data_IF_880672041310
#
_entry.id   IF_880672041310
#
_cell.length_a   1.000
_cell.length_b   1.000
_cell.length_c   1.000
_cell.angle_alpha   90.00
_cell.angle_beta   90.00
_cell.angle_gamma   90.00
#
_symmetry.space_group_name_H-M   'P 1'
#
loop_
_entity.id
_entity.type
_entity.pdbx_description
1 polymer ?
#
# COMPACT_ATOMS: atom_id res chain seq x y z
N UNK A 1 22.01 14.51 21.20
CA UNK A 1 22.75 13.61 20.27
C UNK A 1 22.92 14.57 19.29
N UNK A 2 23.57 15.18 18.81
CA UNK A 2 23.99 16.13 17.64
C UNK A 2 24.26 15.23 16.05
N UNK A 3 23.23 14.92 15.57
CA UNK A 3 23.52 13.85 14.42
C UNK A 3 24.14 14.49 13.52
N UNK A 4 25.51 14.70 13.35
CA UNK A 4 25.91 15.58 12.44
C UNK A 4 26.08 14.42 10.92
N UNK A 5 25.39 14.74 10.01
CA UNK A 5 25.18 14.21 8.34
C UNK A 5 26.61 14.96 7.68
N UNK A 6 27.02 13.79 7.42
CA UNK A 6 28.27 14.41 6.70
C UNK A 6 27.21 14.79 5.14
N UNK A 7 27.90 16.14 4.76
CA UNK A 7 27.83 16.82 3.51
C UNK A 7 27.63 16.07 2.12
N UNK A 8 27.67 15.05 2.21
CA UNK A 8 27.75 14.11 0.92
C UNK A 8 26.72 13.42 0.83
N UNK A 9 25.63 13.02 1.73
CA UNK A 9 24.60 11.84 1.99
C UNK A 9 23.62 12.56 1.03
N UNK A 10 23.01 11.66 0.52
CA UNK A 10 21.74 11.91 -0.54
C UNK A 10 20.66 12.37 0.58
N UNK A 11 19.89 13.20 -0.60
CA UNK A 11 18.42 13.56 0.57
C UNK A 11 17.87 12.61 0.43
N UNK A 12 16.82 12.22 1.26
CA UNK A 12 15.93 11.10 1.62
C UNK A 12 14.53 11.94 1.65
N UNK A 13 13.68 11.34 0.02
CA UNK A 13 12.78 12.50 -0.32
C UNK A 13 11.01 12.02 0.33
N UNK A 14 11.32 10.68 0.06
CA UNK A 14 10.18 9.72 0.79
C UNK A 14 10.69 8.10 1.07
N UNK A 15 10.52 8.31 2.14
CA UNK A 15 10.17 6.68 2.51
C UNK A 15 9.14 5.85 2.71
N UNK A 16 8.74 4.30 3.31
CA UNK A 16 8.02 4.26 3.79
C UNK A 16 7.62 3.77 5.20
N UNK A 17 6.25 4.07 5.98
CA UNK A 17 6.46 4.12 7.00
C UNK A 17 5.64 2.65 7.86
N UNK A 18 5.64 2.10 6.50
CA UNK A 18 4.85 0.20 7.07
C UNK A 18 6.22 -0.31 6.36
N UNK A 19 7.08 -0.71 7.28
CA UNK A 19 7.88 -2.13 7.20
C UNK A 19 7.46 -3.38 7.34
N UNK A 20 8.21 -4.07 6.13
CA UNK A 20 7.88 -5.45 6.02
C UNK A 20 8.85 -6.22 6.10
N UNK A 21 8.29 -7.53 6.78
CA UNK A 21 9.22 -8.36 8.26
C UNK A 21 9.28 -8.74 6.59
N UNK A 22 10.48 -9.41 5.77
CA UNK A 22 11.01 -10.99 4.51
C UNK A 22 10.37 -12.00 5.64
N UNK A 23 9.79 -12.65 4.77
CA UNK A 23 9.33 -13.93 4.52
C UNK A 23 10.22 -15.17 5.14
N UNK A 24 10.24 -15.73 6.49
CA UNK A 24 10.84 -16.61 6.98
C UNK A 24 12.28 -16.16 7.15
N UNK A 25 12.14 -15.02 7.67
CA UNK A 25 13.10 -14.19 8.51
C UNK A 25 12.53 -13.29 9.16
N UNK A 26 14.32 -13.12 10.41
CA UNK A 26 13.28 -12.24 11.39
C UNK A 26 14.06 -10.08 10.84
N UNK A 27 14.64 -10.55 9.02
CA UNK A 27 14.77 -8.97 8.50
C UNK A 27 13.89 -8.13 8.28
N UNK A 28 13.93 -7.06 8.00
CA UNK A 28 12.80 -6.21 7.85
C UNK A 28 13.39 -5.48 6.39
N UNK A 29 11.93 -5.21 5.79
CA UNK A 29 12.64 -4.40 4.19
C UNK A 29 11.89 -3.25 3.95
N UNK A 30 12.36 -2.31 3.24
CA UNK A 30 11.70 -0.94 3.47
C UNK A 30 12.20 -0.84 2.36
N UNK A 31 11.79 0.54 1.75
CA UNK A 31 12.49 1.90 0.50
C UNK A 31 12.17 3.03 1.03
N UNK A 32 13.86 3.68 0.37
CA UNK A 32 13.64 5.12 0.38
C UNK A 32 14.00 5.65 -1.15
N UNK A 33 13.55 6.85 -1.91
CA UNK A 33 13.85 7.79 -3.03
C UNK A 33 14.54 8.92 -2.07
N UNK A 34 16.03 8.84 -3.37
CA UNK A 34 17.11 9.01 -2.55
C UNK A 34 17.47 10.11 -3.45
N UNK A 35 17.83 11.31 -3.50
CA UNK A 35 18.19 12.14 -4.56
C UNK A 35 19.54 12.52 -4.45
N UNK A 36 20.44 12.93 -4.83
CA UNK A 36 21.84 13.45 -4.71
C UNK A 36 21.64 15.30 -5.45
N UNK A 37 22.93 15.72 -5.08
CA UNK A 37 22.63 17.38 -5.74
C UNK A 37 22.66 17.46 -6.95
N UNK A 38 22.78 16.38 -7.92
CA UNK A 38 22.66 16.39 -9.19
C UNK A 38 21.79 15.41 -9.43
N UNK A 39 21.24 15.55 -10.96
CA UNK A 39 20.81 14.15 -11.33
C UNK A 39 19.30 13.72 -10.59
N UNK A 40 18.61 12.45 -11.66
CA UNK A 40 16.95 12.30 -11.71
C UNK A 40 17.04 11.36 -9.65
N UNK A 41 16.53 11.48 -8.78
CA UNK A 41 16.20 10.69 -8.02
C UNK A 41 16.03 9.23 -8.23
N UNK A 42 16.80 8.15 -7.38
CA UNK A 42 16.43 6.95 -7.35
C UNK A 42 15.55 6.61 -5.90
N UNK A 43 15.25 4.66 -6.24
CA UNK A 43 14.70 4.54 -5.09
C UNK A 43 15.94 3.13 -4.54
N UNK A 44 16.51 3.40 -3.50
CA UNK A 44 16.48 2.33 -2.50
C UNK A 44 16.13 0.94 -1.87
N UNK A 45 16.19 -0.19 -1.57
CA UNK A 45 15.43 -1.09 -1.48
C UNK A 45 16.40 -1.97 -0.07
N UNK A 46 16.12 -1.74 1.16
CA UNK A 46 17.09 -1.88 1.55
C UNK A 46 16.79 -2.80 2.75
N UNK A 47 17.46 -3.85 3.08
CA UNK A 47 17.27 -4.73 4.22
C UNK A 47 17.66 -4.54 6.10
N UNK A 48 17.12 -4.51 6.27
CA UNK A 48 17.79 -4.64 8.11
C UNK A 48 17.85 -5.54 8.76
N UNK A 49 18.94 -6.22 9.28
CA UNK A 49 19.06 -7.62 9.67
C UNK A 49 18.74 -7.45 11.54
N UNK A 50 18.48 -8.47 12.10
CA UNK A 50 18.30 -8.08 13.34
C UNK A 50 19.48 -7.54 14.60
N UNK A 51 20.56 -7.08 13.90
CA UNK A 51 21.60 -6.92 14.25
C UNK A 51 22.15 -5.59 13.86
N UNK A 52 21.32 -5.14 12.79
CA UNK A 52 21.80 -3.89 11.95
C UNK A 52 21.45 -2.80 12.85
N UNK A 53 22.35 -1.87 12.79
CA UNK A 53 21.49 -0.14 12.90
C UNK A 53 20.87 0.27 12.49
N UNK A 54 19.98 1.00 12.80
CA UNK A 54 19.07 1.73 11.82
C UNK A 54 19.56 2.36 10.67
N UNK A 55 21.32 2.94 10.95
CA UNK A 55 21.89 4.07 9.80
C UNK A 55 22.91 2.94 8.53
N UNK A 56 22.24 1.79 9.07
CA UNK A 56 23.68 0.84 8.36
C UNK A 56 22.74 -0.18 7.55
N UNK A 57 21.86 -0.13 6.96
CA UNK A 57 21.04 -1.56 5.68
C UNK A 57 22.22 -2.14 5.11
N UNK A 58 21.70 -2.68 4.40
CA UNK A 58 22.07 -3.32 3.09
C UNK A 58 21.19 -3.21 2.06
N UNK A 59 21.85 -2.26 1.20
CA UNK A 59 21.47 -1.99 0.02
C UNK A 59 20.90 -3.39 -0.98
N UNK A 60 19.55 -3.63 -1.05
CA UNK A 60 19.38 -4.92 -1.89
C UNK A 60 19.07 -4.48 -3.48
N UNK A 61 18.68 -3.63 -3.94
CA UNK A 61 18.72 -2.62 -4.81
C UNK A 61 18.52 -1.28 -5.13
N UNK A 62 19.14 -0.96 -6.34
CA UNK A 62 18.94 0.82 -6.24
C UNK A 62 18.87 0.67 -8.16
N UNK A 63 17.66 1.53 -8.13
CA UNK A 63 17.15 2.03 -9.65
C UNK A 63 16.31 3.22 -9.91
N UNK A 64 16.29 3.80 -10.97
CA UNK A 64 15.85 4.90 -10.99
C UNK A 64 14.44 4.29 -11.86
N UNK A 65 13.58 4.48 -11.19
CA UNK A 65 12.25 4.70 -11.70
C UNK A 65 11.64 5.65 -12.91
N UNK A 66 10.88 4.93 -13.49
CA UNK A 66 10.01 5.97 -14.24
C UNK A 66 9.35 7.24 -14.05
N UNK A 67 9.14 7.41 -12.54
CA UNK A 67 8.37 8.31 -12.17
C UNK A 67 8.46 8.20 -10.84
N UNK A 68 8.82 9.48 -10.29
CA UNK A 68 8.71 9.81 -8.82
C UNK A 68 7.38 9.99 -8.10
N UNK A 69 6.58 9.16 -7.88
CA UNK A 69 5.54 9.10 -6.86
C UNK A 69 5.55 8.75 -5.61
N UNK A 70 4.64 9.46 -5.23
CA UNK A 70 4.54 9.30 -3.50
C UNK A 70 3.48 7.54 -3.84
N UNK A 71 4.48 6.84 -2.76
CA UNK A 71 4.37 5.43 -2.41
C UNK A 71 3.90 5.62 -1.05
N UNK A 72 2.67 4.86 -0.53
CA UNK A 72 3.07 5.01 1.12
C UNK A 72 2.61 3.17 1.42
N UNK A 73 2.61 2.36 1.05
CA UNK A 73 3.06 0.86 1.23
C UNK A 73 3.82 0.23 0.12
N UNK A 74 3.86 -0.78 0.01
CA UNK A 74 4.42 -1.46 -0.76
C UNK A 74 4.19 -3.32 -0.70
N UNK A 75 4.48 -3.94 -1.50
CA UNK A 75 4.09 -5.93 -1.35
C UNK A 75 5.30 -6.40 -0.92
N UNK A 76 5.53 -7.27 -0.78
CA UNK A 76 6.34 -8.38 -0.09
C UNK A 76 6.13 -9.85 -0.78
N UNK A 77 6.82 -10.92 -1.55
CA UNK A 77 6.84 -12.39 -1.63
C UNK A 77 7.48 -12.83 -0.82
N UNK A 78 7.89 -13.90 -1.01
CA UNK A 78 8.70 -15.16 -0.43
C UNK A 78 10.40 -14.40 -0.95
N UNK A 79 10.10 -14.20 -2.34
CA UNK A 79 11.63 -13.64 -3.11
C UNK A 79 11.59 -12.10 -3.67
N UNK A 80 10.69 -11.51 -3.46
CA UNK A 80 11.01 -10.26 -4.24
C UNK A 80 9.51 -9.34 -3.90
N UNK A 81 10.21 -8.53 -3.71
CA UNK A 81 9.14 -6.65 -3.54
C UNK A 81 8.43 -6.64 -4.96
N UNK A 82 7.56 -5.94 -4.63
CA UNK A 82 6.51 -5.28 -5.61
C UNK A 82 6.01 -3.93 -5.34
N UNK A 83 6.42 -3.04 -6.42
CA UNK A 83 6.01 -1.81 -6.13
C UNK A 83 5.32 -1.51 -7.37
N UNK A 84 4.29 -0.30 -6.96
CA UNK A 84 2.72 0.39 -7.66
C UNK A 84 3.87 1.65 -7.81
N UNK A 85 4.50 2.28 -8.73
CA UNK A 85 4.62 3.25 -9.07
C UNK A 85 3.13 4.51 -9.72
N UNK A 86 2.57 4.95 -8.93
CA UNK A 86 0.79 5.56 -8.88
C UNK A 86 1.38 6.81 -10.02
N UNK A 87 0.46 7.09 -11.10
CA UNK A 87 0.47 8.86 -11.43
C UNK A 87 -0.03 9.97 -10.20
N UNK A 88 0.27 9.53 -9.09
CA UNK A 88 0.61 10.38 -7.98
C UNK A 88 1.64 11.33 -7.79
N UNK A 89 1.97 12.26 -8.41
CA UNK A 89 3.29 13.13 -8.15
C UNK A 89 2.96 14.13 -7.21
N UNK A 90 4.17 14.11 -6.41
CA UNK A 90 4.49 15.18 -5.59
C UNK A 90 4.89 16.26 -6.80
N UNK A 91 4.50 17.78 -6.21
CA UNK A 91 5.46 19.26 -6.36
C UNK A 91 6.08 19.63 -5.47
N UNK A 92 7.20 19.59 -5.02
CA UNK A 92 7.84 20.81 -4.14
C UNK A 92 7.86 21.60 -4.31
N UNK A 93 7.40 22.31 -4.94
CA UNK A 93 7.01 23.82 -5.49
C UNK A 93 5.63 24.65 -4.99
N UNK A 94 5.15 23.50 -4.57
CA UNK A 94 3.90 23.78 -4.18
C UNK A 94 3.74 23.56 -2.44
N UNK A 95 4.66 23.11 -1.70
CA UNK A 95 4.85 23.35 -0.45
C UNK A 95 5.12 24.90 0.31
N UNK A 96 5.57 25.95 -0.20
CA UNK A 96 5.08 27.12 0.58
C UNK A 96 3.76 27.74 0.17
N UNK A 97 3.02 27.06 -1.07
CA UNK A 97 1.92 27.70 -1.18
C UNK A 97 0.61 27.18 -0.39
N UNK A 98 0.88 25.69 -0.19
CA UNK A 98 0.19 25.18 0.85
C UNK A 98 0.08 24.80 2.28
N UNK A 99 1.02 25.77 2.85
CA UNK A 99 1.20 26.33 4.32
C UNK A 99 1.99 24.72 4.67
N UNK A 100 2.62 23.72 4.08
CA UNK A 100 3.28 22.97 4.17
C UNK A 100 2.49 21.95 4.34
N UNK A 101 1.13 21.22 3.86
CA UNK A 101 0.28 20.75 4.21
C UNK A 101 1.12 19.98 2.66
N UNK A 102 1.37 18.72 2.99
CA UNK A 102 1.89 17.47 2.20
C UNK A 102 1.17 17.06 1.25
N UNK A 103 -0.54 17.10 0.98
CA UNK A 103 -1.50 16.47 0.08
C UNK A 103 -2.03 17.24 -0.93
N UNK A 104 -1.33 18.41 -0.87
CA UNK A 104 -2.02 19.42 -1.03
C UNK A 104 -1.00 19.34 -2.29
N UNK A 105 0.13 18.97 -1.97
CA UNK A 105 1.36 19.24 -3.03
C UNK A 105 1.62 18.09 -4.38
N UNK A 106 0.09 17.42 -3.97
CA UNK A 106 0.33 16.28 -4.91
C UNK A 106 -0.45 16.44 -5.77
N UNK A 107 -0.37 16.04 -7.16
CA UNK A 107 -0.98 16.10 -8.69
C UNK A 107 -0.59 14.49 -9.16
N UNK A 108 -2.21 14.36 -9.13
CA UNK A 108 -2.97 12.87 -9.38
C UNK A 108 -3.55 13.05 -11.16
N UNK A 109 -3.03 12.04 -11.86
CA UNK A 109 -4.12 12.14 -13.16
C UNK A 109 -4.20 10.92 -13.71
N UNK A 110 -5.81 10.61 -13.33
CA UNK A 110 -6.16 9.59 -13.96
C UNK A 110 -5.84 8.89 -15.30
N UNK A 111 -5.62 9.63 -15.80
CA UNK A 111 -5.30 8.85 -17.58
C UNK A 111 -3.82 8.37 -17.63
N UNK A 112 -2.97 8.71 -16.60
CA UNK A 112 -1.91 8.20 -16.75
C UNK A 112 -1.64 6.76 -16.28
N UNK A 113 -0.72 5.87 -16.54
CA UNK A 113 -0.76 4.61 -16.44
C UNK A 113 -0.03 4.37 -14.98
N UNK A 114 -0.60 3.08 -13.89
CA UNK A 114 0.46 2.52 -12.84
C UNK A 114 1.63 1.70 -13.50
N UNK A 115 3.15 1.75 -13.25
CA UNK A 115 3.85 1.19 -13.20
C UNK A 115 4.41 0.22 -12.43
N UNK A 116 4.72 -0.97 -12.44
CA UNK A 116 4.76 -1.98 -11.81
C UNK A 116 6.50 -2.26 -11.71
N UNK A 117 6.89 -2.38 -10.89
CA UNK A 117 8.26 -2.94 -10.64
C UNK A 117 8.54 -4.01 -9.75
N UNK A 118 9.38 -5.10 -9.82
CA UNK A 118 9.96 -6.49 -8.99
C UNK A 118 10.57 -6.42 -9.12
N UNK A 119 11.51 -6.52 -7.81
CA UNK A 119 12.64 -6.47 -7.09
C UNK A 119 12.73 -7.80 -7.01
N UNK A 120 13.64 -8.71 -7.19
CA UNK A 120 14.58 -9.79 -6.90
C UNK A 120 15.20 -9.80 -4.96
N UNK A 121 14.64 -10.00 -4.02
CA UNK A 121 15.65 -9.97 -3.29
C UNK A 121 16.73 -10.68 -2.69
N UNK A 122 16.68 -11.56 -3.35
CA UNK A 122 18.40 -12.19 -3.52
C UNK A 122 19.24 -11.85 -3.88
N UNK A 123 19.26 -11.52 -5.56
CA UNK A 123 20.41 -11.07 -6.30
C UNK A 123 19.93 -9.57 -6.94
N UNK A 124 18.85 -8.67 -6.19
CA UNK A 124 19.04 -7.26 -6.41
C UNK A 124 18.14 -6.89 -7.99
N UNK A 125 18.05 -7.99 -8.88
CA UNK A 125 17.49 -7.96 -9.99
C UNK A 125 16.30 -7.02 -10.21
N UNK A 126 16.15 -5.79 -10.78
CA UNK A 126 14.66 -5.43 -11.27
C UNK A 126 13.99 -5.80 -12.46
N UNK A 127 12.85 -6.12 -12.74
CA UNK A 127 12.12 -6.17 -13.70
C UNK A 127 11.02 -4.95 -13.41
N UNK A 128 10.46 -4.53 -14.48
CA UNK A 128 9.81 -3.58 -15.17
C UNK A 128 10.17 -2.34 -15.70
N UNK A 129 9.38 -1.20 -16.44
CA UNK A 129 8.01 -0.85 -15.80
C UNK A 129 7.04 -2.02 -16.69
N UNK A 130 6.26 -2.15 -15.69
CA UNK A 130 5.25 -2.90 -16.48
C UNK A 130 3.87 -2.20 -16.56
N UNK A 131 3.31 -1.79 -17.06
CA UNK A 131 2.36 -0.47 -17.70
C UNK A 131 1.13 -1.59 -17.55
N UNK A 132 -0.07 -0.66 -16.00
CA UNK A 132 -1.58 -1.28 -16.07
C UNK A 132 -2.05 0.66 -15.95
N UNK A 133 -3.49 0.07 -16.04
CA UNK A 133 -4.15 1.48 -16.02
C UNK A 133 -4.23 1.96 -14.48
N UNK A 134 -4.72 3.28 -14.46
CA UNK A 134 -5.19 3.87 -13.57
C UNK A 134 -4.96 3.17 -12.02
N UNK A 135 -4.64 3.65 -11.20
CA UNK A 135 -4.03 2.93 -10.19
C UNK A 135 -3.52 3.47 -8.77
N UNK A 136 -4.65 3.82 -7.68
CA UNK A 136 -3.85 4.08 -6.56
C UNK A 136 -4.05 3.77 -5.23
N UNK A 137 -3.40 3.44 -4.24
CA UNK A 137 -3.98 2.77 -3.19
C UNK A 137 -2.79 3.40 -1.73
N UNK A 138 -3.53 3.37 -0.78
CA UNK A 138 -2.59 3.96 0.33
C UNK A 138 -1.71 2.61 1.12
N UNK A 139 -2.96 1.40 0.92
CA UNK A 139 -2.12 0.21 1.53
C UNK A 139 -2.33 -1.17 0.79
N UNK A 140 -1.72 -2.10 0.73
CA UNK A 140 -1.37 -3.65 0.05
C UNK A 140 -1.72 -4.07 0.79
N UNK A 141 -2.14 -5.52 0.55
CA UNK A 141 -2.81 -6.27 1.64
C UNK A 141 -1.83 -7.47 1.76
N UNK A 142 -1.39 -8.12 0.42
CA UNK A 142 -0.45 -9.45 0.37
C UNK A 142 0.29 -9.43 -0.86
N UNK A 143 1.43 -9.83 -1.18
CA UNK A 143 1.63 -10.52 -2.12
C UNK A 143 2.39 -12.03 -2.37
N UNK A 144 2.06 -12.57 -3.06
CA UNK A 144 2.52 -13.84 -3.39
C UNK A 144 3.16 -14.43 -4.68
N UNK A 145 3.92 -15.50 -4.68
CA UNK A 145 4.50 -15.97 -6.27
C UNK A 145 3.43 -17.11 -6.45
N UNK A 146 2.80 -17.05 -7.54
CA UNK A 146 1.78 -18.17 -8.15
C UNK A 146 2.61 -19.24 -8.83
N UNK A 147 3.67 -18.73 -9.43
CA UNK A 147 4.66 -19.71 -10.13
C UNK A 147 6.09 -18.97 -10.44
N UNK A 148 7.12 -19.19 -11.43
CA UNK A 148 8.18 -18.80 -11.39
C UNK A 148 7.66 -17.26 -12.14
N UNK A 149 6.90 -17.36 -12.88
CA UNK A 149 7.30 -16.35 -13.58
C UNK A 149 5.45 -15.23 -13.24
N UNK A 150 4.80 -15.71 -12.55
CA UNK A 150 3.69 -15.07 -11.90
C UNK A 150 3.93 -14.75 -10.45
N UNK A 151 3.73 -13.53 -10.17
CA UNK A 151 3.27 -12.78 -9.19
C UNK A 151 2.02 -12.40 -9.20
N UNK A 152 0.82 -12.52 -7.72
CA UNK A 152 -0.30 -12.07 -7.14
C UNK A 152 -0.28 -11.28 -6.42
N UNK A 153 -0.91 -9.88 -6.84
CA UNK A 153 -0.84 -8.30 -5.69
C UNK A 153 -2.32 -8.12 -5.36
N UNK A 154 -2.47 -8.12 -4.41
CA UNK A 154 -3.80 -7.65 -3.73
C UNK A 154 -3.61 -6.10 -2.92
N UNK A 155 -4.66 -5.19 -3.34
CA UNK A 155 -4.18 -3.89 -2.26
C UNK A 155 -5.48 -3.55 -2.44
N UNK A 156 -5.86 -2.45 -1.49
CA UNK A 156 -7.04 -2.19 -1.15
C UNK A 156 -7.01 -0.70 -2.07
N UNK A 157 -8.14 -0.26 -3.22
CA UNK A 157 -8.23 0.84 -4.21
C UNK A 157 -8.21 1.71 -3.19
N UNK A 158 -8.10 3.11 -3.75
CA UNK A 158 -8.67 4.13 -2.93
C UNK A 158 -8.84 5.26 -3.92
N UNK A 159 -9.82 5.86 -4.46
CA UNK A 159 -9.37 7.04 -5.36
C UNK A 159 -8.48 8.64 -4.39
N UNK A 160 -7.24 9.09 -5.35
CA UNK A 160 -6.77 10.20 -4.85
C UNK A 160 -7.22 10.52 -4.24
N UNK A 161 -7.99 11.54 -4.97
CA UNK A 161 -8.65 12.75 -4.25
C UNK A 161 -9.64 12.51 -3.37
N UNK A 162 -10.42 11.42 -3.26
CA UNK A 162 -11.01 10.73 -1.98
C UNK A 162 -10.06 10.98 -0.92
N UNK A 163 -9.05 10.47 -0.56
CA UNK A 163 -7.69 10.65 0.44
C UNK A 163 -7.04 11.93 0.54
N UNK A 164 -6.99 12.67 -0.49
CA UNK A 164 -6.77 13.99 -0.20
C UNK A 164 -7.62 14.78 0.30
N UNK A 165 -8.96 14.96 -0.32
CA UNK A 165 -10.47 15.23 1.14
C UNK A 165 -10.60 14.60 2.10
N UNK A 166 -10.16 13.50 2.76
CA UNK A 166 -10.74 12.90 3.92
C UNK A 166 -9.23 13.34 4.65
N UNK A 167 -8.18 13.49 4.23
CA UNK A 167 -6.98 13.75 4.78
C UNK A 167 -7.25 15.47 5.79
N UNK A 168 -8.47 16.12 5.20
CA UNK A 168 -8.11 17.32 5.33
C UNK A 168 -8.89 17.54 7.19
N UNK A 169 -8.03 18.32 7.88
CA UNK A 169 -8.39 18.33 8.89
C UNK A 169 -10.01 19.12 9.15
N UNK A 170 -9.99 20.07 8.40
CA UNK A 170 -11.63 20.82 7.97
C UNK A 170 -12.59 19.84 7.98
N UNK A 171 -12.25 18.83 6.82
CA UNK A 171 -12.99 18.14 6.98
C UNK A 171 -13.62 16.65 7.78
N UNK A 172 -12.40 16.09 8.40
CA UNK A 172 -12.40 15.93 9.56
C UNK A 172 -13.39 16.14 10.76
N UNK A 173 -13.30 17.34 11.06
CA UNK A 173 -13.58 18.27 12.16
C UNK A 173 -15.76 18.96 11.82
N UNK A 174 -15.29 19.17 10.28
CA UNK A 174 -17.17 19.54 10.03
C UNK A 174 -16.84 18.66 8.19
N UNK A 175 -17.39 17.93 8.93
CA UNK A 175 -18.33 17.08 7.65
C UNK A 175 -18.49 17.77 6.46
N UNK A 176 -18.21 18.22 5.05
CA UNK A 176 -19.24 18.28 4.14
C UNK A 176 -20.90 17.58 4.32
N UNK A 177 -21.22 18.58 3.89
CA UNK A 177 -23.20 17.90 3.68
C UNK A 177 -23.12 16.56 2.83
N UNK A 178 -22.13 16.73 2.09
CA UNK A 178 -21.91 16.22 0.58
C UNK A 178 -21.48 14.79 1.45
N UNK A 179 -21.04 14.70 2.20
CA UNK A 179 -20.75 13.21 2.94
C UNK A 179 -21.89 12.44 3.98
N UNK A 180 -22.87 12.67 3.23
CA UNK A 180 -23.96 12.21 3.47
C UNK A 180 -23.84 10.81 3.40
N UNK A 181 -23.94 9.69 4.95
CA UNK A 181 -23.32 8.43 4.63
C UNK A 181 -24.98 7.61 3.63
N UNK A 182 -25.37 8.26 3.06
CA UNK A 182 -26.19 7.34 2.23
C UNK A 182 -25.70 7.67 0.38
N UNK A 183 -25.20 8.80 0.34
CA UNK A 183 -25.19 8.99 -0.79
C UNK A 183 -23.42 8.94 -1.46
N UNK A 184 -22.87 8.22 -0.43
CA UNK A 184 -21.38 8.04 -0.77
C UNK A 184 -21.77 6.35 -1.06
N UNK A 185 -22.62 5.82 -1.81
CA UNK A 185 -22.70 4.34 -2.28
C UNK A 185 -22.86 4.62 -3.82
N UNK A 186 -22.46 5.85 -4.33
CA UNK A 186 -22.42 6.09 -5.45
C UNK A 186 -20.98 5.35 -6.40
N UNK A 187 -20.20 5.67 -5.84
CA UNK A 187 -18.95 4.83 -6.42
C UNK A 187 -19.30 3.93 -6.31
N UNK A 188 -19.35 2.86 -6.87
CA UNK A 188 -19.22 1.15 -7.37
C UNK A 188 -18.10 0.53 -6.54
N UNK A 189 -18.30 0.13 -4.78
CA UNK A 189 -17.47 -0.09 -4.14
C UNK A 189 -16.20 -1.17 -4.45
N UNK A 190 -15.37 -0.80 -5.45
CA UNK A 190 -14.16 -2.12 -5.27
C UNK A 190 -13.41 -1.93 -3.85
N UNK A 191 -13.72 -3.43 -3.27
CA UNK A 191 -13.32 -3.53 -1.97
C UNK A 191 -11.49 -3.67 -2.06
N UNK A 192 -10.97 -4.62 -3.17
CA UNK A 192 -9.97 -5.58 -2.76
C UNK A 192 -9.39 -5.18 -4.69
N UNK A 193 -8.50 -4.61 -5.23
CA UNK A 193 -8.18 -5.49 -6.39
C UNK A 193 -6.55 -6.09 -6.71
N UNK A 194 -6.92 -7.19 -7.43
CA UNK A 194 -5.81 -8.48 -7.62
C UNK A 194 -5.17 -8.22 -8.96
N UNK A 195 -3.84 -7.60 -9.12
CA UNK A 195 -2.88 -7.71 -9.98
C UNK A 195 -2.24 -9.19 -10.08
N UNK A 196 -2.58 -9.94 -11.29
CA UNK A 196 -1.32 -10.96 -11.67
C UNK A 196 -0.75 -10.30 -12.69
N UNK A 197 1.12 -10.26 -11.99
CA UNK A 197 1.66 -9.39 -12.85
C UNK A 197 2.77 -10.81 -13.42
N UNK A 198 2.65 -11.08 -15.01
CA UNK A 198 3.78 -11.54 -15.30
C UNK A 198 5.00 -11.30 -16.13
N UNK A 199 6.09 -11.33 -15.31
CA UNK A 199 7.36 -10.81 -15.16
C UNK A 199 8.37 -11.40 -16.55
N UNK A 200 7.96 -12.32 -17.13
CA UNK A 200 8.06 -12.84 -18.33
C UNK A 200 7.42 -12.16 -19.50
N UNK A 201 6.44 -11.90 -19.65
CA UNK A 201 5.71 -11.69 -20.95
C UNK A 201 5.57 -9.68 -20.39
N UNK A 202 6.15 -9.54 -19.37
CA UNK A 202 5.60 -8.17 -18.95
C UNK A 202 4.52 -7.49 -18.95
N UNK A 203 3.34 -8.49 -18.70
CA UNK A 203 2.21 -7.98 -18.31
C UNK A 203 1.39 -8.11 -17.14
N UNK A 204 0.66 -6.89 -17.39
CA UNK A 204 -0.28 -7.04 -15.46
C UNK A 204 -1.97 -7.19 -15.88
N UNK A 205 -2.60 -8.10 -15.64
CA UNK A 205 -4.25 -8.27 -15.00
C UNK A 205 -4.50 -7.52 -14.64
N UNK A 206 -5.76 -6.75 -13.87
CA UNK A 206 -6.46 -6.79 -13.00
C UNK A 206 -7.78 -7.38 -13.08
N UNK A 207 -7.96 -7.77 -11.89
CA UNK A 207 -9.63 -8.75 -11.07
C UNK A 207 -10.25 -7.59 -10.34
N UNK A 208 -11.15 -6.85 -9.89
CA UNK A 208 -11.79 -6.38 -9.02
C UNK A 208 -12.80 -7.25 -8.44
N UNK A 209 -12.62 -7.43 -6.97
CA UNK A 209 -13.35 -7.90 -5.84
C UNK A 209 -14.55 -7.13 -5.53
N UNK A 210 -15.48 -7.60 -5.99
CA UNK A 210 -16.84 -6.91 -5.45
C UNK A 210 -17.42 -6.39 -4.07
N UNK A 211 -17.92 -5.52 -3.46
CA UNK A 211 -18.27 -5.88 -2.59
C UNK A 211 -19.84 -6.38 -2.05
N UNK A 212 -19.42 -7.64 -1.23
CA UNK A 212 -20.50 -8.47 -0.83
C UNK A 212 -21.74 -8.31 -0.16
N UNK A 213 -20.90 -7.73 0.56
CA UNK A 213 -21.48 -7.21 2.37
C UNK A 213 -22.60 -5.79 1.84
N UNK A 214 -23.79 -6.29 2.14
CA UNK A 214 -24.81 -4.90 2.07
C UNK A 214 -24.20 -3.67 3.15
N UNK A 215 -24.58 -2.81 1.42
CA UNK A 215 -25.06 -1.29 1.34
C UNK A 215 -24.42 -0.40 2.46
N UNK A 216 -24.71 -1.13 3.63
CA UNK A 216 -24.05 0.24 5.08
C UNK A 216 -22.69 0.45 5.37
N UNK A 217 -21.57 -0.46 4.71
CA UNK A 217 -20.29 -0.15 4.77
C UNK A 217 -19.21 -0.40 4.06
N UNK A 218 -20.37 0.20 2.59
CA UNK A 218 -19.90 -0.50 1.39
C UNK A 218 -18.26 -0.13 0.82
N UNK A 219 -18.12 1.13 1.27
CA UNK A 219 -17.30 1.95 0.09
C UNK A 219 -15.81 1.88 0.58
N UNK A 220 -14.85 1.77 1.28
CA UNK A 220 -13.58 2.04 1.63
C UNK A 220 -13.49 0.73 2.39
N UNK A 221 -12.77 -0.52 2.04
CA UNK A 221 -11.88 -1.47 2.66
C UNK A 221 -10.46 -0.94 2.52
N UNK A 222 -9.65 -0.94 3.68
CA UNK A 222 -8.92 0.04 3.70
C UNK A 222 -7.81 -0.43 5.43
N UNK A 223 -7.03 -0.34 5.76
CA UNK A 223 -5.71 -0.68 6.36
C UNK A 223 -5.92 -2.04 6.56
N UNK A 224 -5.81 -3.13 5.98
CA UNK A 224 -5.51 -4.10 5.98
C UNK A 224 -4.45 -5.09 6.90
N UNK A 225 -4.76 -5.92 7.29
CA UNK A 225 -4.14 -7.02 7.62
C UNK A 225 -4.16 -8.74 7.60
N UNK A 226 -3.30 -9.23 7.79
CA UNK A 226 -3.70 -10.28 7.48
C UNK A 226 -2.33 -11.23 8.95
N UNK A 227 -3.04 -12.67 8.97
CA UNK A 227 -2.10 -13.34 9.94
C UNK A 227 -0.75 -13.76 9.07
N UNK A 228 0.40 -13.27 9.57
CA UNK A 228 1.61 -12.75 9.27
C UNK A 228 2.40 -14.05 8.62
N UNK A 229 1.90 -15.28 8.98
CA UNK A 229 2.30 -16.58 8.76
C UNK A 229 1.96 -16.74 7.29
N UNK A 230 1.08 -15.88 6.85
CA UNK A 230 0.79 -15.92 5.28
C UNK A 230 1.42 -14.64 4.57
N UNK A 231 2.47 -13.97 5.06
CA UNK A 231 3.10 -13.08 4.10
C UNK A 231 3.85 -13.21 3.15
N UNK A 232 3.94 -12.92 2.41
CA UNK A 232 4.41 -13.43 0.87
C UNK A 232 3.51 -14.84 0.58
N UNK A 233 2.91 -15.52 0.90
CA UNK A 233 2.06 -16.50 0.42
C UNK A 233 0.56 -16.76 0.25
N UNK A 234 0.15 -17.46 -0.51
CA UNK A 234 -1.14 -17.57 -1.46
C UNK A 234 -1.84 -17.76 0.52
N UNK A 235 -3.00 -16.81 0.40
CA UNK A 235 -3.76 -16.57 1.75
C UNK A 235 -5.34 -16.14 1.02
N UNK A 236 -6.33 -16.54 2.01
CA UNK A 236 -7.92 -15.72 1.63
C UNK A 236 -8.07 -15.31 2.58
N UNK A 237 -7.58 -14.87 3.65
CA UNK A 237 -8.51 -13.54 5.05
C UNK A 237 -7.41 -12.76 4.97
N UNK A 238 -7.86 -11.44 5.07
CA UNK A 238 -7.85 -10.47 5.44
C UNK A 238 -8.62 -9.63 6.18
N UNK A 239 -8.12 -8.59 6.96
CA UNK A 239 -9.75 -8.36 8.19
C UNK A 239 -8.68 -6.59 7.69
N UNK A 240 -9.85 -5.61 7.95
CA UNK A 240 -9.62 -4.36 7.42
C UNK A 240 -10.78 -3.81 8.06
N UNK A 241 -10.92 -2.49 7.94
CA UNK A 241 -11.76 -1.44 8.42
C UNK A 241 -12.74 -0.91 7.38
N UNK A 242 -14.14 -0.85 6.78
CA UNK A 242 -14.45 -0.05 6.33
C UNK A 242 -15.31 1.30 6.73
N UNK A 243 -14.87 2.06 6.63
CA UNK A 243 -15.34 3.34 7.49
C UNK A 243 -16.36 4.34 6.04
N UNK A 244 -17.36 4.30 6.82
CA UNK A 244 -18.60 4.81 6.49
C UNK A 244 -18.70 6.53 6.91
N UNK A 245 -18.36 7.54 6.06
CA UNK A 245 -18.23 8.41 6.80
C UNK A 245 -17.33 8.95 7.91
N UNK A 246 -16.58 9.89 8.71
CA UNK A 246 -16.00 9.96 9.85
C UNK A 246 -16.72 9.46 10.63
N UNK A 247 -17.81 8.94 11.13
CA UNK A 247 -18.68 8.83 12.16
C UNK A 247 -19.23 6.95 12.61
N UNK A 248 -18.66 6.27 11.34
CA UNK A 248 -19.49 4.90 11.44
C UNK A 248 -17.86 4.02 11.39
N UNK A 249 -17.30 3.02 11.40
CA UNK A 249 -16.34 2.51 11.47
C UNK A 249 -17.01 0.77 11.53
N UNK A 250 -16.78 -0.08 10.18
CA UNK A 250 -16.90 -1.32 10.61
C UNK A 250 -15.55 -2.00 10.55
N UNK A 251 -15.47 -3.22 11.15
CA UNK A 251 -14.13 -4.30 10.76
C UNK A 251 -14.62 -5.50 10.03
N UNK A 252 -14.00 -5.32 8.83
CA UNK A 252 -14.69 -6.47 7.86
C UNK A 252 -13.33 -7.79 7.97
N UNK A 253 -14.20 -8.69 7.82
CA UNK A 253 -13.04 -9.78 7.67
C UNK A 253 -13.60 -10.45 6.10
N UNK A 254 -12.71 -10.31 5.18
CA UNK A 254 -12.38 -10.50 3.45
C UNK A 254 -12.53 -11.63 3.09
N UNK A 255 -12.63 -12.37 2.49
CA UNK A 255 -12.63 -13.49 1.70
C UNK A 255 -12.26 -13.49 0.64
N UNK A 256 -10.61 -13.28 0.56
CA UNK A 256 -10.21 -13.43 -1.43
C UNK A 256 -10.44 -14.34 -2.09
N UNK A 257 -10.48 -15.88 -1.45
CA UNK A 257 -10.96 -16.76 -2.36
C UNK A 257 -12.57 -17.44 -2.25
N UNK A 258 -13.38 -16.76 -1.37
CA UNK A 258 -14.78 -16.95 -1.21
C UNK A 258 -15.60 -15.96 -1.04
N UNK A 259 -15.83 -14.51 -1.89
CA UNK A 259 -16.11 -13.56 -1.42
C UNK A 259 -17.51 -13.84 -0.52
N UNK A 260 -18.41 -15.04 -0.74
CA UNK A 260 -19.89 -15.30 0.29
C UNK A 260 -19.77 -15.78 1.91
N UNK A 261 -18.23 -15.72 2.05
CA UNK A 261 -17.94 -15.88 3.47
C UNK A 261 -17.48 -14.13 3.70
N UNK A 262 -17.51 -13.56 3.34
CA UNK A 262 -17.28 -12.00 4.08
C UNK A 262 -18.22 -11.70 5.25
N UNK A 263 -17.32 -11.05 6.15
CA UNK A 263 -17.94 -11.14 7.31
C UNK A 263 -18.06 -9.10 7.80
N UNK A 264 -18.57 -8.39 8.21
CA UNK A 264 -18.73 -7.45 8.69
C UNK A 264 -19.38 -7.52 10.46
N UNK A 265 -18.39 -6.60 11.14
CA UNK A 265 -18.42 -6.52 12.76
C UNK A 265 -18.57 -4.99 12.79
N UNK A 266 -19.50 -4.48 13.49
CA UNK A 266 -20.25 -3.03 13.48
C UNK A 266 -20.53 -2.68 15.02
N UNK A 267 -20.44 -2.21 16.12
CA UNK A 267 -21.28 -1.70 17.06
C UNK A 267 -21.60 -0.52 17.28
N UNK A 268 -22.51 0.03 17.11
CA UNK A 268 -23.64 1.08 17.02
C UNK A 268 -22.36 2.19 18.56
N UNK A 269 -21.79 3.70 18.14
CA UNK A 269 -21.19 4.43 19.27
C UNK A 269 -19.80 3.69 19.34
N UNK A 270 -19.40 3.01 18.08
CA UNK A 270 -18.10 2.16 18.51
C UNK A 270 -17.40 3.01 17.62
N UNK A 271 -15.64 3.39 17.95
CA UNK A 271 -14.62 3.90 16.74
C UNK A 271 -13.67 2.84 16.66
N UNK A 272 -13.81 2.00 15.77
CA UNK A 272 -12.97 1.06 15.68
C UNK A 272 -11.26 1.60 15.00
N UNK A 273 -10.05 0.85 15.38
CA UNK A 273 -8.95 1.03 15.23
C UNK A 273 -8.71 0.14 14.20
N UNK A 274 -7.12 0.36 13.85
CA UNK A 274 -6.41 -0.78 12.65
C UNK A 274 -6.62 -2.02 13.40
N UNK A 275 -6.92 -3.48 12.89
CA UNK A 275 -7.30 -4.60 13.33
C UNK A 275 -5.82 -4.88 12.90
N UNK A 276 -5.93 -6.05 14.29
CA UNK A 276 -4.45 -6.63 14.26
C UNK A 276 -4.46 -8.14 14.44
N UNK A 277 -4.22 -9.23 13.61
CA UNK A 277 -4.49 -10.48 13.62
C UNK A 277 -3.92 -11.49 15.03
N UNK A 278 -4.14 -11.93 15.96
CA UNK A 278 -3.39 -12.87 16.79
C UNK A 278 -4.01 -14.18 16.80
N UNK A 279 -2.88 -15.12 15.92
CA UNK A 279 -3.01 -16.69 16.16
C UNK A 279 -3.38 -16.83 17.62
N UNK A 280 -4.60 -18.11 17.80
CA UNK A 280 -4.78 -18.72 18.78
C UNK A 280 -3.81 -20.11 19.22
N UNK A 281 -3.27 -19.53 20.00
CA UNK A 281 -2.44 -20.61 20.45
C UNK A 281 -2.44 -22.21 20.53
N UNK A 282 -1.45 -23.15 20.08
CA UNK A 282 -1.95 -24.11 19.59
C UNK A 282 -2.54 -24.84 18.12
N UNK A 283 -3.37 -23.59 17.74
CA UNK A 283 -4.33 -24.68 16.43
C UNK A 283 -3.32 -24.31 15.29
N UNK A 284 -3.20 -25.20 14.37
CA UNK A 284 -2.88 -24.91 13.13
C UNK A 284 -3.60 -24.02 12.24
N UNK A 285 -3.81 -23.50 11.57
CA UNK A 285 -4.95 -22.44 11.54
C UNK A 285 -4.88 -23.23 9.53
N UNK A 286 -5.98 -23.84 9.50
CA UNK A 286 -6.04 -24.38 8.17
C UNK A 286 -6.79 -23.27 7.25
N UNK A 287 -5.63 -23.03 5.95
CA UNK A 287 -5.86 -21.99 5.09
C UNK A 287 -7.12 -21.86 4.38
#
# INVERSE_FOLDING_TARGET
>A
MNMEYPATYPMTLNGCAHWMREPGTDNSINFAFKKGFTGAPWLEVMRWRPEDTFQTPEVVAKFKPTKFSYMHSFSITESHVVFLFYPVKIDPKKFPASNFHAFETFDGNRTDKTDVFVVNLKNGDVKGPFSTNYAYSAHHINAYEKSEDEIVLDWCPTPFENMREYLKLENMLNPPATFDPESVTTTGGVEVTRFTINTKEGSVKSEEFPNTINSKFINNFDFPTINEEYRGKKYCITYGMAAFAYSRVAIVKKNVCDPDKDEVFYRENHYFGETHFLPTPGLTLIS
#
